data_IF_124386513670
#
_entry.id   IF_124386513670
#
_cell.length_a   1.000
_cell.length_b   1.000
_cell.length_c   1.000
_cell.angle_alpha   90.00
_cell.angle_beta   90.00
_cell.angle_gamma   90.00
#
_symmetry.space_group_name_H-M   'P 1'
#
loop_
_entity.id
_entity.type
_entity.pdbx_description
1 polymer ?
#
# COMPACT_ATOMS: atom_id res chain seq x y z
N UNK A 1 0.06 3.92 -1.14
CA UNK A 1 0.29 2.58 -1.56
C UNK A 1 -0.67 1.18 -2.72
N UNK A 2 -1.12 2.85 -3.39
CA UNK A 2 -1.96 2.45 -4.54
C UNK A 2 -0.41 1.18 -5.35
N UNK A 3 0.39 2.37 -5.93
CA UNK A 3 1.59 1.97 -6.83
C UNK A 3 2.54 0.92 -6.33
N UNK A 4 2.25 0.94 -4.80
CA UNK A 4 3.01 -0.73 -4.37
C UNK A 4 2.02 -1.63 -5.11
N UNK A 5 0.97 -1.63 -4.70
CA UNK A 5 -0.10 -2.74 -5.24
C UNK A 5 -0.29 -3.20 -6.43
N UNK A 6 0.85 -1.75 -7.17
CA UNK A 6 0.89 -2.38 -8.97
C UNK A 6 0.36 -0.90 -9.94
N UNK A 7 -0.67 0.20 -9.29
CA UNK A 7 -0.98 1.28 -10.02
C UNK A 7 0.02 1.73 -10.64
N UNK A 8 -0.56 1.90 -12.01
CA UNK A 8 0.31 2.82 -13.08
C UNK A 8 0.27 4.78 -12.51
N UNK A 9 1.15 5.47 -12.60
CA UNK A 9 0.77 7.21 -12.47
C UNK A 9 -0.53 7.72 -12.22
N UNK A 10 -1.44 6.76 -13.97
CA UNK A 10 -2.64 7.48 -14.11
C UNK A 10 -3.76 6.63 -13.10
N UNK A 11 -3.54 5.41 -12.63
CA UNK A 11 -4.56 4.83 -11.89
C UNK A 11 -3.85 5.21 -10.77
N UNK A 12 -3.28 5.53 -9.63
CA UNK A 12 -2.37 5.79 -8.75
C UNK A 12 -3.41 7.54 -8.36
N UNK A 13 -3.63 8.21 -9.28
CA UNK A 13 -4.42 9.35 -9.27
C UNK A 13 -5.86 9.38 -9.39
N UNK A 14 -6.25 8.30 -10.25
CA UNK A 14 -7.38 8.27 -10.57
C UNK A 14 -8.52 7.29 -9.72
N UNK A 15 -7.26 6.83 -8.71
CA UNK A 15 -8.38 5.66 -8.19
C UNK A 15 -8.10 6.47 -6.51
N UNK A 16 -7.19 7.01 -5.92
CA UNK A 16 -6.61 7.85 -5.15
C UNK A 16 -8.06 9.24 -5.22
N UNK A 17 -8.04 9.83 -5.72
CA UNK A 17 -9.57 10.84 -6.30
C UNK A 17 -10.87 10.15 -6.62
N UNK A 18 -11.08 9.28 -6.99
CA UNK A 18 -12.18 7.90 -6.83
C UNK A 18 -12.58 8.08 -5.17
N UNK A 19 -11.79 7.05 -4.37
CA UNK A 19 -11.97 6.79 -2.85
C UNK A 19 -12.10 7.94 -2.46
N UNK A 20 -11.71 9.32 -2.46
CA UNK A 20 -12.10 10.31 -1.78
C UNK A 20 -13.18 11.37 -2.09
N UNK A 21 -13.99 11.12 -3.22
CA UNK A 21 -14.93 11.52 -4.03
C UNK A 21 -15.85 10.69 -2.91
N UNK A 22 -15.61 8.92 -3.13
CA UNK A 22 -16.84 8.14 -2.56
C UNK A 22 -17.13 8.41 -1.03
N UNK A 23 -16.04 8.61 -0.33
CA UNK A 23 -16.18 9.37 1.14
C UNK A 23 -16.93 10.41 1.44
N UNK A 24 -16.28 11.53 0.68
CA UNK A 24 -17.19 12.74 0.69
C UNK A 24 -18.32 12.88 0.33
N UNK A 25 -19.16 11.90 -0.88
CA UNK A 25 -20.22 12.08 -0.99
C UNK A 25 -21.29 10.59 -0.51
N UNK A 26 -20.55 9.81 0.48
CA UNK A 26 -21.25 8.92 1.52
C UNK A 26 -21.90 10.17 3.10
N UNK A 27 -20.51 11.30 3.53
CA UNK A 27 -20.55 12.04 4.35
C UNK A 27 -21.86 12.94 4.14
N UNK A 28 -21.99 13.21 2.63
CA UNK A 28 -22.78 14.46 2.43
C UNK A 28 -24.52 13.89 2.58
N UNK A 29 -24.43 12.95 2.00
CA UNK A 29 -25.55 12.21 1.70
C UNK A 29 -26.18 11.74 3.16
N UNK A 30 -25.34 11.00 3.97
CA UNK A 30 -25.66 11.11 5.54
C UNK A 30 -26.57 12.25 5.79
N UNK A 31 -26.45 13.46 5.76
CA UNK A 31 -27.04 15.01 6.35
C UNK A 31 -26.74 15.06 8.02
N UNK A 32 -25.30 14.13 8.28
CA UNK A 32 -25.11 14.36 9.31
C UNK A 32 -24.15 15.53 9.64
N UNK A 33 -24.17 16.07 8.55
CA UNK A 33 -22.75 17.34 9.17
C UNK A 33 -23.69 18.34 7.99
N UNK A 34 -23.73 19.39 8.47
CA UNK A 34 -24.54 20.75 8.09
C UNK A 34 -23.14 21.24 6.38
N UNK A 35 -24.35 21.53 5.54
CA UNK A 35 -23.54 21.98 4.58
C UNK A 35 -22.67 23.44 4.34
N UNK A 36 -23.08 24.11 5.65
CA UNK A 36 -22.02 25.21 5.91
C UNK A 36 -20.55 24.39 6.42
N UNK A 37 -20.79 23.57 7.41
CA UNK A 37 -19.56 22.47 7.36
C UNK A 37 -18.81 21.69 6.58
N UNK A 38 -19.59 21.94 5.33
CA UNK A 38 -19.14 20.73 4.96
C UNK A 38 -17.53 20.84 4.06
N UNK A 39 -17.61 22.04 3.76
CA UNK A 39 -16.00 22.82 3.47
C UNK A 39 -15.11 22.48 4.53
N UNK A 40 -15.30 22.26 6.08
CA UNK A 40 -14.37 21.58 6.79
C UNK A 40 -13.92 20.27 6.68
N UNK A 41 -15.10 19.39 6.26
CA UNK A 41 -14.79 18.38 5.57
C UNK A 41 -14.24 17.59 4.79
N UNK A 42 -14.20 18.54 3.17
CA UNK A 42 -13.31 17.98 2.22
C UNK A 42 -12.07 18.76 2.64
N UNK A 43 -11.64 20.09 3.53
CA UNK A 43 -10.71 20.58 4.09
C UNK A 43 -9.59 19.13 4.94
N UNK A 44 -10.51 18.49 5.50
CA UNK A 44 -9.74 17.35 6.58
C UNK A 44 -9.08 16.19 5.45
N UNK A 45 -9.45 15.78 4.39
CA UNK A 45 -9.12 14.82 3.50
C UNK A 45 -7.68 15.21 3.54
N UNK A 46 -7.01 14.26 3.76
CA UNK A 46 -5.43 13.79 3.19
C UNK A 46 -4.78 12.87 2.92
N UNK A 47 -3.86 12.42 1.67
CA UNK A 47 -3.50 11.24 0.98
C UNK A 47 -2.21 11.18 1.55
N UNK A 48 -1.81 9.86 1.08
CA UNK A 48 -0.95 9.20 1.18
C UNK A 48 -0.34 8.31 -0.01
N UNK A 49 0.88 9.33 -0.52
CA UNK A 49 1.10 8.50 -2.22
C UNK A 49 1.99 8.17 -2.14
N UNK A 50 2.11 7.32 -3.43
CA UNK A 50 3.88 6.84 -3.28
C UNK A 50 4.85 7.81 -4.21
N UNK A 51 5.87 7.87 -4.29
CA UNK A 51 6.82 8.34 -5.49
C UNK A 51 8.07 7.31 -5.90
N UNK A 52 8.10 6.71 -7.15
CA UNK A 52 9.03 5.93 -7.57
C UNK A 52 10.33 6.81 -8.14
N UNK A 53 10.83 5.93 -8.88
CA UNK A 53 12.15 6.32 -9.25
C UNK A 53 12.33 6.83 -10.69
N UNK A 54 11.42 6.71 -11.55
CA UNK A 54 10.75 7.94 -12.94
C UNK A 54 10.76 9.37 -12.25
N UNK A 55 11.54 10.01 -11.59
CA UNK A 55 11.67 10.99 -11.46
C UNK A 55 10.69 12.07 -12.32
N UNK A 56 10.86 12.48 -13.63
CA UNK A 56 10.55 13.42 -14.43
C UNK A 56 8.36 13.02 -14.19
N UNK A 57 8.37 12.27 -14.15
CA UNK A 57 7.02 11.20 -14.36
C UNK A 57 6.52 11.85 -12.98
N UNK A 58 7.00 11.05 -11.92
CA UNK A 58 6.57 11.54 -10.40
C UNK A 58 6.36 12.80 -10.43
N UNK A 59 7.02 14.00 -10.62
CA UNK A 59 6.74 15.16 -10.22
C UNK A 59 5.75 15.85 -11.08
N UNK A 60 5.62 15.40 -12.22
CA UNK A 60 4.12 15.54 -12.94
C UNK A 60 3.10 14.74 -12.47
N UNK A 61 2.97 13.14 -12.01
CA UNK A 61 1.92 13.39 -11.07
C UNK A 61 1.76 14.12 -10.24
N UNK A 62 2.58 14.47 -8.91
CA UNK A 62 1.99 15.13 -7.94
C UNK A 62 1.28 16.62 -8.42
N UNK A 63 2.12 17.48 -9.39
CA UNK A 63 1.54 18.22 -10.31
C UNK A 63 -0.43 18.23 -10.16
N UNK A 64 -0.26 16.81 -11.06
CA UNK A 64 -1.56 16.94 -11.72
C UNK A 64 -2.47 16.15 -10.72
N UNK A 65 -2.15 15.40 -9.43
CA UNK A 65 -2.37 15.01 -8.24
C UNK A 65 -3.35 16.50 -7.91
N UNK A 66 -2.23 17.49 -7.88
CA UNK A 66 -2.78 18.97 -6.96
C UNK A 66 -3.78 19.71 -8.30
N UNK A 67 -3.52 19.83 -9.02
CA UNK A 67 -4.59 20.08 -9.91
C UNK A 67 -6.19 19.31 -10.10
N UNK A 68 -6.39 18.39 -9.95
CA UNK A 68 -7.06 17.65 -10.01
C UNK A 68 -7.98 17.48 -9.12
N UNK A 69 -7.28 17.89 -7.86
CA UNK A 69 -8.43 17.73 -6.44
C UNK A 69 -8.73 19.08 -5.77
N UNK A 70 -7.95 20.24 -6.35
CA UNK A 70 -8.96 21.57 -6.81
C UNK A 70 -10.01 21.68 -7.55
N UNK A 71 -10.18 21.14 -8.99
CA UNK A 71 -10.94 20.93 -9.85
C UNK A 71 -11.74 20.41 -9.46
N UNK A 72 -12.14 19.36 -8.46
CA UNK A 72 -13.01 18.29 -7.93
C UNK A 72 -13.60 19.24 -6.41
N UNK A 73 -12.90 19.84 -5.69
CA UNK A 73 -13.01 20.86 -5.36
C UNK A 73 -14.25 22.28 -5.25
N UNK A 74 -13.63 22.28 -6.36
CA UNK A 74 -14.50 23.80 -7.10
C UNK A 74 -15.85 23.16 -7.91
N UNK A 75 -15.49 22.30 -8.65
CA UNK A 75 -16.76 21.76 -9.60
C UNK A 75 -17.43 20.85 -9.21
N UNK A 76 -16.96 20.32 -8.41
CA UNK A 76 -18.07 19.18 -7.81
C UNK A 76 -18.96 19.24 -6.33
N UNK A 77 -18.08 20.55 -5.43
CA UNK A 77 -18.35 20.25 -4.29
C UNK A 77 -18.89 21.98 -4.00
N UNK A 78 -17.84 22.62 -4.78
CA UNK A 78 -18.03 24.16 -4.99
C UNK A 78 -17.82 24.84 -3.34
N UNK A 79 -16.54 24.35 -3.68
CA UNK A 79 -16.01 24.96 -2.26
C UNK A 79 -15.14 25.82 -3.15
N UNK A 80 -15.16 27.15 -2.14
CA UNK A 80 -14.32 28.33 -2.37
C UNK A 80 -13.01 28.80 -1.45
N UNK A 81 -12.85 27.68 -0.54
CA UNK A 81 -11.88 28.20 0.33
C UNK A 81 -10.78 28.05 -0.05
N UNK A 82 -9.75 28.51 -0.70
CA UNK A 82 -8.18 28.03 -0.97
C UNK A 82 -7.41 27.37 -0.21
N UNK A 83 -7.23 27.42 1.10
CA UNK A 83 -7.30 26.43 2.64
C UNK A 83 -7.93 25.35 2.27
N UNK A 84 -9.22 25.13 2.63
CA UNK A 84 -9.71 23.64 2.15
C UNK A 84 -9.49 22.81 0.86
N UNK A 85 -8.96 23.56 -0.26
CA UNK A 85 -8.62 23.69 -1.77
C UNK A 85 -7.19 22.59 -1.97
N UNK A 86 -6.62 23.26 -0.84
CA UNK A 86 -5.34 22.52 -0.89
C UNK A 86 -5.03 20.79 -0.87
N UNK A 87 -4.48 20.35 -1.89
CA UNK A 87 -3.92 18.43 -1.90
C UNK A 87 -3.04 18.84 -0.90
N UNK A 88 -3.42 17.98 0.08
CA UNK A 88 -2.84 17.41 1.23
C UNK A 88 -2.25 15.99 1.42
N UNK A 89 -1.03 15.72 1.44
CA UNK A 89 -0.43 14.85 1.33
C UNK A 89 0.97 14.41 2.25
N UNK A 90 0.95 13.40 2.26
CA UNK A 90 2.54 12.66 2.66
C UNK A 90 3.14 11.59 1.35
N UNK A 91 3.77 11.55 1.38
CA UNK A 91 4.38 10.96 0.09
C UNK A 91 5.74 9.80 1.12
N UNK A 92 5.42 8.09 0.37
CA UNK A 92 6.48 7.24 0.83
C UNK A 92 6.92 7.13 -0.32
N UNK A 93 8.50 7.58 -0.27
CA UNK A 93 9.52 6.56 -1.39
C UNK A 93 9.45 5.31 -1.61
N UNK A 94 9.14 4.88 -2.73
CA UNK A 94 8.62 3.72 -3.38
C UNK A 94 9.65 2.44 -2.93
N UNK A 95 9.63 1.65 -2.20
CA UNK A 95 10.45 0.04 -1.47
C UNK A 95 9.79 -0.48 -3.00
N UNK A 96 9.24 -0.40 -3.53
CA UNK A 96 9.24 -1.55 -5.14
C UNK A 96 9.77 -1.23 -5.72
N UNK A 97 10.54 -0.72 -5.68
CA UNK A 97 11.95 -0.29 -6.73
C UNK A 97 13.05 -0.50 -5.99
N UNK A 98 13.47 -1.36 -4.90
CA UNK A 98 14.69 -1.78 -4.61
C UNK A 98 14.92 -3.05 -4.08
N UNK A 99 15.95 -3.27 -4.29
CA UNK A 99 16.41 -4.54 -5.23
C UNK A 99 17.47 -5.17 -3.73
N UNK A 100 17.25 -6.56 -3.50
CA UNK A 100 18.04 -7.54 -2.61
C UNK A 100 19.53 -7.76 -3.39
N UNK A 101 19.81 -7.69 -4.92
CA UNK A 101 20.83 -7.85 -5.13
C UNK A 101 21.44 -6.21 -5.59
N UNK A 102 22.68 -6.36 -5.15
CA UNK A 102 23.35 -4.99 -4.89
C UNK A 102 22.76 -3.92 -4.31
N UNK A 103 22.22 -4.38 -2.96
CA UNK A 103 21.79 -3.65 -2.19
C UNK A 103 22.01 -2.13 -2.22
N UNK A 104 23.47 -1.68 -2.30
CA UNK A 104 23.89 -0.80 -2.10
C UNK A 104 23.41 0.60 -2.85
N UNK A 105 23.04 0.07 -4.25
CA UNK A 105 22.65 0.90 -5.69
C UNK A 105 21.27 1.53 -5.06
N UNK A 106 20.50 1.05 -3.57
CA UNK A 106 19.09 1.30 -3.27
C UNK A 106 19.18 2.80 -2.67
N UNK A 107 20.39 3.22 -2.05
CA UNK A 107 20.46 4.41 -1.78
C UNK A 107 20.66 5.61 -2.41
N UNK A 108 20.83 5.39 -3.76
CA UNK A 108 20.57 6.37 -5.00
C UNK A 108 19.31 6.39 -5.38
N UNK A 109 19.14 4.97 -5.38
CA UNK A 109 17.18 4.71 -5.77
C UNK A 109 16.93 6.01 -4.93
N UNK A 110 16.54 5.75 -3.57
CA UNK A 110 15.65 6.68 -2.44
C UNK A 110 16.16 8.42 -2.42
N UNK A 111 17.57 8.22 -2.66
CA UNK A 111 17.54 9.99 -3.16
C UNK A 111 17.08 10.28 -4.32
N UNK A 112 16.85 9.85 -4.98
CA UNK A 112 16.33 10.18 -6.34
C UNK A 112 14.83 10.64 -6.25
N UNK A 113 14.30 9.23 -6.01
CA UNK A 113 12.62 9.33 -5.30
C UNK A 113 12.58 10.57 -4.62
N UNK A 114 13.65 10.93 -3.80
CA UNK A 114 13.28 11.70 -2.63
C UNK A 114 13.00 13.19 -3.62
N UNK A 115 14.19 13.30 -4.19
CA UNK A 115 14.54 14.44 -5.35
C UNK A 115 13.12 14.84 -5.84
N UNK A 116 12.48 14.18 -6.61
CA UNK A 116 11.37 14.48 -7.07
C UNK A 116 10.13 14.78 -6.57
N UNK A 117 9.75 14.13 -4.87
CA UNK A 117 8.73 14.72 -4.34
C UNK A 117 9.03 15.99 -3.71
N UNK A 118 10.56 16.38 -3.34
CA UNK A 118 11.40 17.71 -2.56
C UNK A 118 11.62 18.92 -3.26
N UNK A 119 11.68 18.37 -4.99
CA UNK A 119 11.60 19.67 -5.73
C UNK A 119 10.50 19.94 -6.30
N UNK A 120 9.25 18.92 -6.04
CA UNK A 120 8.23 19.53 -6.68
C UNK A 120 7.66 20.55 -5.68
N UNK A 121 8.18 21.79 -5.60
CA UNK A 121 7.53 22.73 -4.56
C UNK A 121 6.34 23.42 -4.78
N UNK A 122 5.52 23.08 -6.20
CA UNK A 122 4.26 23.77 -6.37
C UNK A 122 2.88 22.97 -6.11
N UNK A 123 3.50 21.82 -6.48
CA UNK A 123 2.76 20.45 -5.57
C UNK A 123 3.49 19.64 -4.14
N UNK A 124 3.55 20.74 -3.04
CA UNK A 124 4.55 20.97 -2.43
C UNK A 124 3.94 19.27 -1.07
N UNK A 125 4.28 18.79 -0.48
CA UNK A 125 4.23 17.62 -0.09
C UNK A 125 4.16 18.04 1.19
N UNK A 126 3.20 17.32 2.20
CA UNK A 126 3.79 17.73 3.83
C UNK A 126 4.73 16.61 4.61
N UNK A 127 4.55 15.43 4.22
CA UNK A 127 5.71 14.68 5.01
C UNK A 127 6.37 13.64 3.31
N UNK A 128 7.15 13.32 3.91
CA UNK A 128 8.13 12.49 3.29
C UNK A 128 8.76 10.95 4.00
N UNK A 129 8.19 10.42 3.89
CA UNK A 129 9.00 9.12 4.61
C UNK A 129 9.69 8.56 3.84
N UNK A 130 11.07 7.57 3.85
CA UNK A 130 12.21 6.93 2.99
C UNK A 130 12.06 5.75 3.66
N UNK A 131 12.19 4.31 2.93
CA UNK A 131 12.31 3.23 3.54
C UNK A 131 13.82 3.15 4.27
N UNK A 132 14.29 2.40 4.69
CA UNK A 132 15.27 2.01 4.87
C UNK A 132 16.20 0.85 3.54
N UNK A 133 17.41 1.93 3.17
CA UNK A 133 18.26 1.17 1.88
C UNK A 133 18.32 -0.32 1.67
N UNK A 134 18.32 -0.99 2.88
CA UNK A 134 18.48 -2.77 3.38
C UNK A 134 17.62 -3.31 3.36
N UNK A 135 15.57 -2.79 3.41
CA UNK A 135 14.50 -2.87 3.21
C UNK A 135 14.18 -4.16 2.20
N UNK A 136 14.49 -4.51 1.52
CA UNK A 136 14.26 -5.58 0.50
C UNK A 136 15.36 -6.34 1.27
N UNK A 137 15.86 -6.51 2.12
CA UNK A 137 16.80 -7.57 2.81
C UNK A 137 16.17 -8.21 4.08
N UNK A 138 15.00 -7.54 4.62
CA UNK A 138 14.33 -8.00 5.53
C UNK A 138 14.50 -6.41 6.75
N UNK A 139 14.10 -6.96 7.91
CA UNK A 139 14.22 -5.59 9.19
C UNK A 139 15.80 -5.20 9.20
N UNK A 140 15.47 -3.09 9.49
CA UNK A 140 16.11 -2.41 9.08
C UNK A 140 16.71 -2.25 10.47
N UNK A 141 18.34 -2.21 11.05
CA UNK A 141 18.60 -1.77 12.09
C UNK A 141 18.64 -0.29 12.57
N UNK A 142 18.62 0.50 13.89
CA UNK A 142 18.73 0.94 14.09
C UNK A 142 19.92 2.34 13.10
N UNK A 143 21.20 1.68 12.81
CA UNK A 143 21.73 2.80 11.69
C UNK A 143 21.31 2.54 10.05
N UNK A 144 20.68 1.24 9.90
CA UNK A 144 20.04 1.86 8.84
C UNK A 144 18.97 2.61 8.88
N UNK A 145 18.29 2.82 9.47
CA UNK A 145 17.44 3.87 9.84
C UNK A 145 17.80 5.25 9.91
N UNK A 146 19.21 5.54 10.64
CA UNK A 146 19.62 6.15 10.56
C UNK A 146 20.06 7.26 9.19
N UNK A 147 20.31 6.55 8.45
CA UNK A 147 20.81 6.71 6.75
C UNK A 147 19.46 7.67 6.04
N UNK A 148 18.38 7.02 6.46
CA UNK A 148 16.91 7.74 5.73
C UNK A 148 17.10 8.94 6.29
N UNK A 149 17.13 9.19 7.74
CA UNK A 149 17.07 10.87 8.22
C UNK A 149 18.15 11.63 7.56
N UNK A 150 19.82 10.90 7.47
CA UNK A 150 20.99 11.40 6.99
C UNK A 150 20.81 12.31 5.29
N UNK A 151 20.03 11.11 4.59
CA UNK A 151 19.57 11.62 3.13
C UNK A 151 18.64 12.59 3.47
N UNK A 152 17.64 12.93 4.09
CA UNK A 152 16.94 14.32 3.90
C UNK A 152 17.92 16.02 4.27
N UNK A 153 18.66 15.07 5.85
CA UNK A 153 19.14 16.48 6.35
C UNK A 153 20.55 16.46 5.55
N UNK A 154 21.29 15.96 4.37
CA UNK A 154 22.05 16.21 3.40
C UNK A 154 21.61 17.22 2.78
N UNK A 155 20.15 16.46 2.10
CA UNK A 155 19.76 17.15 1.32
C UNK A 155 19.42 18.89 1.35
N UNK A 156 18.20 18.96 2.89
CA UNK A 156 18.01 20.40 3.59
C UNK A 156 19.52 21.28 3.96
N UNK A 157 20.25 21.20 4.34
CA UNK A 157 21.06 21.30 5.22
C UNK A 157 22.69 21.51 3.89
N UNK A 158 22.91 21.21 3.33
CA UNK A 158 24.30 20.98 2.35
C UNK A 158 23.89 21.61 1.55
N UNK A 159 22.28 21.48 0.45
CA UNK A 159 22.28 22.23 -0.86
C UNK A 159 21.69 23.40 -0.77
N UNK A 160 21.34 24.23 -1.61
CA UNK A 160 21.00 25.30 -1.85
C UNK A 160 19.30 25.27 -2.18
N UNK A 161 18.95 23.65 -2.68
CA UNK A 161 17.34 23.42 -3.10
C UNK A 161 16.31 24.33 -2.32
N UNK A 162 16.44 24.44 -0.70
CA UNK A 162 15.61 25.07 0.05
C UNK A 162 15.67 26.69 -0.31
N UNK A 163 16.37 27.36 -1.14
CA UNK A 163 16.73 28.75 -1.17
C UNK A 163 16.49 29.41 -2.17
N UNK A 164 15.68 28.51 -3.22
CA UNK A 164 15.08 28.05 -4.93
C UNK A 164 13.56 28.36 -4.95
N UNK A 165 12.52 28.81 -5.36
CA UNK A 165 11.40 28.55 -5.67
C UNK A 165 10.97 27.17 -6.81
N UNK A 166 10.04 26.99 -6.92
CA UNK A 166 10.19 25.45 -8.50
C UNK A 166 10.90 25.64 -9.21
N UNK A 167 11.35 24.86 -9.41
CA UNK A 167 12.94 25.01 -10.16
C UNK A 167 12.33 24.74 -11.72
N UNK A 168 11.47 23.72 -11.54
CA UNK A 168 10.44 23.35 -13.15
C UNK A 168 9.97 23.87 -13.47
N UNK A 169 9.07 25.53 -12.95
CA UNK A 169 8.24 26.11 -13.04
C UNK A 169 8.60 26.98 -14.78
N UNK A 170 7.61 26.69 -15.44
CA UNK A 170 7.68 27.36 -16.94
C UNK A 170 8.48 26.27 -17.71
N UNK A 171 9.02 25.08 -17.11
CA UNK A 171 8.93 24.12 -18.00
C UNK A 171 8.32 23.41 -18.83
N UNK A 172 8.32 23.37 -19.92
CA UNK A 172 7.76 22.82 -21.38
C UNK A 172 7.45 21.24 -21.43
N UNK A 173 8.45 20.56 -20.38
CA UNK A 173 8.42 18.70 -20.58
C UNK A 173 7.76 18.75 -19.47
N UNK A 174 7.68 19.54 -18.41
CA UNK A 174 6.70 19.58 -16.92
C UNK A 174 5.33 19.51 -17.31
N UNK A 175 5.06 20.84 -17.98
CA UNK A 175 3.76 21.50 -17.98
C UNK A 175 3.08 20.63 -18.63
N UNK A 176 3.59 20.17 -20.07
CA UNK A 176 2.99 19.02 -21.36
C UNK A 176 2.45 17.91 -20.73
N UNK A 177 3.42 17.43 -20.00
CA UNK A 177 3.15 15.84 -19.33
C UNK A 177 2.63 15.99 -17.75
N UNK A 178 2.44 17.26 -17.31
CA UNK A 178 1.61 17.21 -15.96
C UNK A 178 -0.13 17.17 -16.95
N UNK A 179 -0.17 17.88 -17.75
CA UNK A 179 -1.64 17.50 -18.81
C UNK A 179 -1.70 16.79 -19.59
N UNK A 180 -1.25 16.09 -20.04
CA UNK A 180 -1.81 14.32 -20.31
C UNK A 180 -1.54 14.02 -19.29
N UNK A 181 -0.92 13.71 -18.18
CA UNK A 181 -1.56 12.59 -17.27
C UNK A 181 -2.77 12.84 -16.29
N UNK A 182 -2.64 14.27 -16.03
CA UNK A 182 -4.43 14.98 -15.72
C UNK A 182 -4.89 14.73 -16.38
N UNK A 183 -5.21 14.70 -17.79
CA UNK A 183 -6.13 14.63 -19.13
C UNK A 183 -6.46 12.71 -18.76
N UNK A 184 -5.73 11.98 -18.76
CA UNK A 184 -5.31 10.63 -18.70
C UNK A 184 -6.33 9.82 -17.73
N UNK A 185 -5.79 10.78 -16.07
CA UNK A 185 -6.39 10.36 -14.54
C UNK A 185 -7.73 10.86 -15.06
N UNK A 186 -8.23 11.78 -15.80
CA UNK A 186 -9.73 12.33 -15.38
C UNK A 186 -10.50 11.22 -16.19
N UNK A 187 -9.96 10.61 -17.31
CA UNK A 187 -10.57 9.77 -18.03
C UNK A 187 -10.85 8.32 -17.71
N UNK A 188 -9.39 7.88 -16.58
CA UNK A 188 -10.02 6.87 -15.77
C UNK A 188 -10.78 7.06 -14.51
N UNK A 189 -10.83 8.23 -13.69
CA UNK A 189 -11.61 8.63 -13.04
C UNK A 189 -13.10 8.83 -13.03
N UNK A 190 -13.20 9.17 -14.74
CA UNK A 190 -14.55 9.38 -15.38
C UNK A 190 -15.57 7.42 -14.97
N UNK A 191 -14.03 6.58 -15.51
CA UNK A 191 -14.70 5.52 -16.25
C UNK A 191 -15.25 4.73 -14.54
N UNK A 192 -14.24 4.76 -13.78
CA UNK A 192 -14.49 4.47 -12.17
C UNK A 192 -15.83 5.25 -11.48
N UNK A 193 -16.27 6.19 -11.71
CA UNK A 193 -17.60 7.04 -11.45
C UNK A 193 -18.24 6.06 -12.00
N UNK A 194 -18.35 6.29 -13.64
CA UNK A 194 -19.30 5.52 -14.30
C UNK A 194 -19.83 4.01 -13.50
N UNK A 195 -18.68 3.40 -13.09
CA UNK A 195 -18.93 2.37 -12.85
C UNK A 195 -19.61 2.06 -11.02
N UNK A 196 -19.56 3.57 -10.36
CA UNK A 196 -20.72 3.61 -9.39
C UNK A 196 -19.34 3.87 -8.23
N UNK A 197 -18.80 4.61 -8.20
CA UNK A 197 -17.49 5.05 -7.26
C UNK A 197 -16.73 3.59 -7.69
N UNK A 198 -15.50 4.26 -6.56
CA UNK A 198 -14.39 3.10 -6.02
C UNK A 198 -15.06 1.77 -5.29
N UNK A 199 -16.01 1.91 -4.33
CA UNK A 199 -16.34 0.94 -3.77
C UNK A 199 -17.37 -0.38 -4.31
N UNK A 200 -17.95 0.45 -5.12
CA UNK A 200 -18.42 -0.14 -6.05
C UNK A 200 -17.94 -1.21 -6.67
N UNK A 201 -16.80 -0.61 -7.22
CA UNK A 201 -15.88 -1.47 -8.26
C UNK A 201 -14.59 -1.56 -7.77
N UNK A 202 -14.62 -2.38 -6.41
CA UNK A 202 -13.11 -2.53 -6.08
C UNK A 202 -12.75 -3.86 -6.58
N UNK A 203 -13.42 -4.97 -6.81
CA UNK A 203 -12.85 -5.77 -7.00
C UNK A 203 -12.13 -5.50 -9.20
N UNK A 204 -12.98 -5.11 -9.83
CA UNK A 204 -12.49 -4.18 -11.12
C UNK A 204 -11.18 -3.75 -10.63
N UNK A 205 -11.13 -2.85 -10.05
CA UNK A 205 -9.80 -1.76 -9.60
C UNK A 205 -8.85 -2.88 -9.07
N UNK A 206 -8.57 -3.71 -8.06
CA UNK A 206 -7.72 -4.58 -7.98
C UNK A 206 -7.20 -5.34 -9.10
N UNK A 207 -8.61 -5.92 -9.97
CA UNK A 207 -7.72 -6.79 -11.14
C UNK A 207 -6.88 -5.63 -11.95
N UNK A 208 -7.19 -4.96 -12.55
CA UNK A 208 -6.71 -3.95 -13.14
C UNK A 208 -5.36 -3.46 -12.03
N UNK A 209 -5.07 -3.56 -11.12
CA UNK A 209 -3.55 -3.23 -10.28
C UNK A 209 -2.95 -4.67 -10.97
N UNK A 210 -2.96 -5.77 -10.13
CA UNK A 210 -2.75 -6.88 -10.48
C UNK A 210 -1.88 -6.86 -11.90
N UNK A 211 -3.42 -6.49 -12.76
CA UNK A 211 -2.48 -6.47 -14.49
C UNK A 211 -1.50 -5.97 -14.84
N UNK A 212 -1.37 -4.55 -14.08
CA UNK A 212 -0.48 -3.50 -14.46
C UNK A 212 0.91 -4.06 -13.62
N UNK A 213 0.67 -4.55 -12.81
CA UNK A 213 1.66 -5.01 -11.84
C UNK A 213 2.64 -6.41 -12.46
N UNK A 214 1.53 -7.32 -13.38
CA UNK A 214 2.05 -8.26 -14.47
C UNK A 214 2.66 -8.10 -15.40
N UNK A 215 2.27 -6.92 -16.48
CA UNK A 215 2.58 -6.35 -17.32
C UNK A 215 4.46 -5.78 -16.96
N UNK A 216 4.51 -4.76 -15.70
CA UNK A 216 5.94 -4.55 -15.37
C UNK A 216 6.46 -5.54 -14.82
N UNK A 217 6.43 -6.96 -13.96
CA UNK A 217 7.03 -7.90 -13.87
C UNK A 217 7.49 -8.76 -15.33
N UNK A 218 7.06 -8.20 -16.57
CA UNK A 218 7.07 -9.40 -17.38
C UNK A 218 8.07 -8.30 -18.50
N UNK A 219 7.74 -6.80 -18.36
CA UNK A 219 8.59 -6.26 -18.64
C UNK A 219 10.11 -6.22 -18.36
N UNK A 220 10.30 -6.22 -16.74
CA UNK A 220 11.33 -6.59 -16.20
C UNK A 220 12.06 -7.72 -16.45
N UNK A 221 11.33 -8.78 -16.35
CA UNK A 221 11.85 -10.60 -17.30
C UNK A 221 12.19 -10.47 -18.55
N UNK A 222 11.52 -9.48 -19.50
CA UNK A 222 11.91 -9.53 -20.60
C UNK A 222 13.19 -8.54 -21.17
N UNK A 223 13.73 -8.22 -20.54
CA UNK A 223 14.35 -6.87 -20.11
C UNK A 223 14.51 -5.40 -20.89
N UNK A 224 13.24 -5.30 -21.56
CA UNK A 224 12.40 -3.61 -21.63
C UNK A 224 12.45 -2.82 -20.62
N UNK A 225 12.42 -3.40 -19.38
CA UNK A 225 11.91 -2.25 -18.18
C UNK A 225 13.82 -3.03 -17.84
N UNK A 226 14.80 -2.04 -17.62
CA UNK A 226 16.44 -2.24 -17.04
C UNK A 226 15.63 -2.01 -15.75
N UNK A 227 16.76 -2.94 -14.58
CA UNK A 227 16.48 -2.72 -13.22
C UNK A 227 18.00 -3.24 -13.38
N UNK A 228 18.80 -2.03 -12.74
CA UNK A 228 20.61 -2.15 -12.55
C UNK A 228 20.82 -3.32 -11.35
N UNK A 229 21.75 -4.18 -11.54
CA UNK A 229 21.76 -5.48 -10.42
C UNK A 229 21.33 -6.62 -10.99
N UNK A 230 19.61 -6.52 -11.53
CA UNK A 230 18.53 -7.72 -11.37
C UNK A 230 18.46 -8.22 -12.67
N UNK A 231 18.32 -7.47 -14.13
CA UNK A 231 18.51 -7.71 -15.27
C UNK A 231 19.91 -7.24 -16.23
N UNK A 232 20.20 -6.34 -15.95
CA UNK A 232 21.52 -5.45 -16.17
C UNK A 232 22.62 -4.95 -15.15
N UNK A 233 23.49 -5.42 -15.86
CA UNK A 233 24.59 -5.16 -14.60
C UNK A 233 25.07 -5.80 -13.54
N UNK A 234 24.50 -7.24 -13.92
CA UNK A 234 24.57 -7.97 -12.95
C UNK A 234 25.52 -8.56 -12.04
N UNK A 235 26.99 -8.46 -12.67
CA UNK A 235 28.97 -9.11 -11.95
C UNK A 235 28.78 -7.63 -11.17
N UNK A 236 28.86 -8.34 -9.79
CA UNK A 236 29.56 -7.75 -8.73
C UNK A 236 30.11 -8.35 -7.98
N UNK A 237 31.47 -7.54 -7.44
CA UNK A 237 32.00 -7.69 -6.25
C UNK A 237 30.58 -8.11 -4.98
N UNK A 238 30.68 -8.82 -3.89
CA UNK A 238 30.29 -9.36 -2.73
C UNK A 238 30.34 -7.98 -1.68
N UNK A 239 28.87 -7.66 -1.66
CA UNK A 239 28.32 -6.33 -0.91
C UNK A 239 28.95 -6.66 0.23
N UNK A 240 30.11 -6.02 0.94
CA UNK A 240 30.32 -6.01 2.46
C UNK A 240 29.07 -5.51 3.45
N UNK A 241 27.92 -4.73 2.78
CA UNK A 241 26.72 -5.04 3.82
C UNK A 241 25.65 -5.69 3.97
N UNK A 242 25.54 -6.79 2.74
CA UNK A 242 24.52 -7.89 2.55
C UNK A 242 24.75 -8.78 3.30
N UNK A 243 25.94 -8.87 4.27
CA UNK A 243 25.93 -10.57 5.57
C UNK A 243 24.42 -10.49 6.22
N UNK A 244 24.29 -11.78 6.75
CA UNK A 244 22.87 -11.91 7.63
C UNK A 244 22.80 -11.01 8.54
N UNK A 245 24.26 -10.44 9.35
CA UNK A 245 24.63 -9.23 10.39
C UNK A 245 23.69 -8.30 9.89
N UNK A 246 23.55 -7.69 9.00
CA UNK A 246 22.45 -6.92 8.30
C UNK A 246 21.46 -6.79 8.36
N UNK A 247 20.86 -7.89 9.05
CA UNK A 247 19.14 -7.67 8.97
C UNK A 247 18.66 -7.74 10.73
N UNK A 248 18.09 -6.80 11.64
CA UNK A 248 17.48 -6.74 13.04
C UNK A 248 16.89 -7.87 12.97
N UNK A 249 17.08 -8.90 14.06
CA UNK A 249 16.67 -10.30 14.20
C UNK A 249 15.86 -9.66 15.50
N UNK A 250 14.71 -9.74 15.42
CA UNK A 250 13.72 -9.74 16.93
C UNK A 250 14.35 -10.75 17.95
N UNK A 251 14.48 -10.60 19.12
CA UNK A 251 15.19 -11.55 20.15
C UNK A 251 13.70 -12.38 20.47
N UNK A 252 13.13 -13.35 20.80
CA UNK A 252 11.78 -13.97 21.43
C UNK A 252 11.96 -13.68 22.58
N UNK A 253 12.96 -13.45 23.45
CA UNK A 253 12.53 -13.06 24.81
C UNK A 253 11.88 -11.25 24.52
N UNK A 254 11.80 -10.25 23.34
CA UNK A 254 10.99 -9.52 23.60
C UNK A 254 9.61 -9.75 23.65
N UNK A 255 8.94 -10.93 22.80
CA UNK A 255 7.78 -11.14 22.29
C UNK A 255 7.07 -12.14 23.74
N UNK A 256 8.40 -12.53 24.45
CA UNK A 256 7.74 -13.24 25.96
C UNK A 256 7.54 -11.75 26.91
N UNK A 257 8.27 -10.79 26.47
CA UNK A 257 8.38 -9.75 27.88
C UNK A 257 6.81 -8.92 27.37
N UNK A 258 6.36 -8.86 25.88
CA UNK A 258 5.14 -8.23 25.58
C UNK A 258 4.13 -8.92 26.31
N UNK A 259 4.08 -10.26 26.37
CA UNK A 259 3.22 -10.94 26.12
C UNK A 259 2.95 -10.83 28.14
N UNK A 260 4.08 -10.76 28.75
CA UNK A 260 3.60 -10.66 30.30
C UNK A 260 3.26 -9.54 30.82
N UNK A 261 3.78 -8.40 30.08
CA UNK A 261 3.05 -6.96 29.97
C UNK A 261 1.68 -7.07 29.87
N UNK A 262 1.22 -7.07 28.27
CA UNK A 262 -0.45 -7.13 28.48
C UNK A 262 -1.19 -7.97 29.40
N UNK A 263 -0.62 -9.34 30.16
CA UNK A 263 -1.14 -10.31 31.16
C UNK A 263 -1.06 -9.43 32.72
N UNK A 264 -0.09 -8.90 32.40
CA UNK A 264 0.07 -8.00 33.89
C UNK A 264 -0.88 -7.18 34.32
N UNK A 265 -0.99 -6.11 32.62
CA UNK A 265 -1.98 -5.10 32.09
C UNK A 265 -3.23 -5.80 32.48
N UNK A 266 -3.89 -6.96 32.08
CA UNK A 266 -5.35 -7.38 32.14
C UNK A 266 -5.38 -7.74 33.60
N UNK A 267 -4.59 -8.27 34.48
CA UNK A 267 -4.42 -8.43 35.67
C UNK A 267 -4.65 -7.68 37.06
N UNK A 268 -4.06 -6.56 36.42
CA UNK A 268 -3.86 -5.35 36.96
C UNK A 268 -5.19 -3.86 37.48
N UNK A 269 -5.95 -4.34 36.01
CA UNK A 269 -6.64 -2.86 35.54
C UNK A 269 -7.81 -3.67 36.30
N UNK A 270 -8.92 -2.32 36.21
CA UNK A 270 -10.23 -2.86 36.77
C UNK A 270 -11.37 -3.41 35.73
N UNK A 271 -11.34 -4.70 35.90
CA UNK A 271 -12.01 -5.39 34.95
C UNK A 271 -13.80 -4.94 34.52
N UNK A 272 -14.06 -4.57 36.05
CA UNK A 272 -15.76 -3.73 35.63
C UNK A 272 -16.03 -2.63 34.92
N UNK A 273 -14.66 -1.78 34.98
CA UNK A 273 -14.60 -0.71 33.96
C UNK A 273 -14.69 -1.06 32.84
N UNK A 274 -14.10 -2.03 32.41
CA UNK A 274 -13.37 -2.35 30.81
C UNK A 274 -14.20 -2.89 30.60
N UNK A 275 -15.20 -4.10 30.86
CA UNK A 275 -16.49 -4.49 30.48
C UNK A 275 -17.82 -3.67 30.29
N UNK A 276 -18.09 -2.93 31.44
CA UNK A 276 -19.07 -1.24 31.02
C UNK A 276 -18.57 -0.69 29.99
N UNK A 277 -17.20 -0.52 29.88
CA UNK A 277 -16.83 0.56 28.10
C UNK A 277 -16.89 -0.12 26.99
N UNK A 278 -16.50 -1.75 27.10
CA UNK A 278 -17.10 -2.49 26.20
C UNK A 278 -18.50 -2.51 25.62
N UNK A 279 -19.28 -2.76 26.74
CA UNK A 279 -20.66 -3.08 26.14
C UNK A 279 -21.16 -1.28 25.80
N UNK A 280 -21.10 -0.19 26.57
CA UNK A 280 -20.83 1.25 25.89
C UNK A 280 -20.91 0.81 24.17
N UNK A 281 -18.92 0.77 24.22
CA UNK A 281 -18.71 1.01 22.69
C UNK A 281 -19.54 0.11 21.69
N UNK A 282 -20.29 -1.00 22.02
CA UNK A 282 -21.05 -2.24 21.23
C UNK A 282 -22.15 -1.30 21.32
N UNK A 283 -22.73 -0.78 21.96
CA UNK A 283 -24.00 0.24 21.70
C UNK A 283 -23.84 1.06 20.92
N UNK A 284 -23.02 1.63 20.96
CA UNK A 284 -23.03 2.88 20.47
C UNK A 284 -22.13 2.42 18.62
N UNK A 285 -21.56 1.26 18.33
CA UNK A 285 -21.32 0.95 17.31
C UNK A 285 -22.71 0.27 16.57
N UNK A 286 -23.55 -0.29 16.97
CA UNK A 286 -24.60 -0.78 16.80
C UNK A 286 -25.85 -0.12 16.65
N UNK A 287 -25.23 1.56 16.87
CA UNK A 287 -26.77 2.03 16.94
C UNK A 287 -26.09 3.61 15.90
N UNK A 288 -26.62 5.12 16.64
CA UNK A 288 -25.93 6.08 16.24
C UNK A 288 -25.04 7.16 16.96
N UNK A 289 -24.62 6.07 18.14
CA UNK A 289 -23.88 6.68 18.82
C UNK A 289 -22.35 7.37 18.33
N UNK A 290 -21.90 8.14 18.81
CA UNK A 290 -20.34 8.26 18.60
C UNK A 290 -19.53 6.92 19.02
N UNK A 291 -19.09 6.14 17.99
CA UNK A 291 -17.79 5.36 18.19
C UNK A 291 -16.16 5.59 18.78
N UNK A 292 -16.42 6.99 18.95
CA UNK A 292 -15.15 7.87 18.96
C UNK A 292 -14.73 7.69 20.21
N UNK A 293 -16.29 8.57 21.21
CA UNK A 293 -16.20 9.02 22.26
C UNK A 293 -15.84 7.60 22.82
N UNK A 294 -16.66 6.56 22.50
CA UNK A 294 -16.97 5.28 23.49
C UNK A 294 -15.38 4.24 23.19
N UNK A 295 -14.56 4.19 22.40
CA UNK A 295 -13.18 4.34 22.05
C UNK A 295 -12.29 4.65 23.10
N UNK A 296 -12.38 6.19 22.96
CA UNK A 296 -12.12 7.02 24.45
C UNK A 296 -11.81 6.29 25.38
N UNK A 297 -13.38 6.07 25.92
CA UNK A 297 -13.73 5.93 27.38
C UNK A 297 -12.91 4.53 27.61
N UNK A 298 -13.04 3.58 26.84
CA UNK A 298 -12.44 2.52 26.55
C UNK A 298 -11.03 2.29 26.77
N UNK A 299 -10.70 2.73 26.42
CA UNK A 299 -8.75 3.07 26.14
C UNK A 299 -8.43 3.61 27.47
N UNK A 300 -9.54 4.62 28.13
CA UNK A 300 -9.37 5.47 29.42
C UNK A 300 -9.37 4.46 30.57
N UNK A 301 -10.18 2.96 30.33
CA UNK A 301 -10.89 2.33 31.25
C UNK A 301 -9.47 1.09 31.27
N UNK A 302 -8.81 0.91 30.58
CA UNK A 302 -7.43 0.07 30.55
C UNK A 302 -8.40 -0.81 29.33
N UNK A 303 -9.09 -0.72 28.46
CA UNK A 303 -9.29 -1.71 27.22
C UNK A 303 -8.09 -1.91 26.25
N UNK A 304 -7.52 -3.63 25.61
CA UNK A 304 -6.79 -3.85 24.63
C UNK A 304 -7.12 -3.31 23.46
N UNK A 305 -6.53 -2.78 22.35
CA UNK A 305 -7.01 -2.90 20.38
C UNK A 305 -7.52 -3.89 20.33
N UNK A 306 -7.29 -5.50 21.32
CA UNK A 306 -7.72 -6.76 20.39
C UNK A 306 -9.08 -7.24 21.50
N UNK A 307 -9.77 -6.27 22.14
CA UNK A 307 -11.18 -6.34 22.81
C UNK A 307 -11.86 -5.40 21.90
N UNK A 308 -11.15 -4.13 22.29
CA UNK A 308 -11.97 -3.08 20.74
C UNK A 308 -12.12 -3.61 19.40
N UNK A 309 -11.61 -4.15 18.75
CA UNK A 309 -11.41 -5.02 17.92
C UNK A 309 -12.13 -6.15 17.45
N UNK A 310 -12.43 -6.99 18.42
CA UNK A 310 -13.32 -8.11 19.12
C UNK A 310 -15.00 -7.23 18.83
N UNK A 311 -15.30 -6.21 19.19
CA UNK A 311 -16.59 -5.51 19.54
C UNK A 311 -16.80 -5.06 18.00
N UNK A 312 -15.78 -4.10 17.58
CA UNK A 312 -15.90 -3.82 16.22
C UNK A 312 -16.21 -5.02 15.22
N UNK A 313 -15.41 -6.48 15.25
CA UNK A 313 -15.77 -7.22 14.31
C UNK A 313 -16.91 -8.12 14.45
N UNK A 314 -17.51 -7.81 15.89
CA UNK A 314 -18.92 -8.68 16.64
C UNK A 314 -19.83 -7.53 15.76
N UNK A 315 -20.45 -6.51 15.79
CA UNK A 315 -20.57 -5.52 15.14
C UNK A 315 -20.85 -5.04 13.64
N UNK A 316 -19.45 -5.24 13.04
CA UNK A 316 -19.63 -5.06 11.62
C UNK A 316 -19.43 -5.93 10.61
N UNK A 317 -18.31 -7.05 10.80
CA UNK A 317 -17.89 -8.72 10.23
C UNK A 317 -16.87 -8.31 9.96
N UNK A 318 -16.30 -8.79 9.93
CA UNK A 318 -14.92 -8.78 8.85
C UNK A 318 -14.91 -8.72 7.28
N UNK A 319 -14.37 -7.78 7.01
CA UNK A 319 -14.21 -7.23 5.18
C UNK A 319 -12.98 -7.63 4.91
N UNK A 320 -12.97 -9.07 3.59
CA UNK A 320 -11.93 -9.17 2.94
C UNK A 320 -12.46 -8.86 1.90
N UNK A 321 -11.39 -7.77 1.45
CA UNK A 321 -11.35 -7.49 -0.08
C UNK A 321 -11.34 -8.92 -1.19
N UNK A 322 -11.61 -8.00 -2.05
CA UNK A 322 -11.52 -9.00 -3.32
C UNK A 322 -10.12 -9.30 -4.05
N UNK A 323 -9.64 -10.27 -4.53
CA UNK A 323 -8.38 -10.79 -4.89
C UNK A 323 -8.38 -10.01 -5.81
N UNK A 324 -9.01 -9.24 -7.01
CA UNK A 324 -8.61 -9.12 -8.34
C UNK A 324 -8.14 -9.86 -9.31
N UNK A 325 -7.76 -11.58 -8.86
CA UNK A 325 -6.92 -12.34 -9.56
C UNK A 325 -7.68 -12.93 -10.63
N UNK A 326 -9.53 -13.34 -10.37
CA UNK A 326 -10.21 -14.20 -10.93
C UNK A 326 -10.45 -13.50 -12.44
N UNK A 327 -10.19 -11.97 -12.81
CA UNK A 327 -10.82 -11.27 -13.81
C UNK A 327 -9.82 -10.22 -14.48
N UNK A 328 -8.24 -10.75 -13.95
CA UNK A 328 -7.21 -10.29 -14.25
C UNK A 328 -6.11 -10.55 -15.93
N UNK A 329 -6.26 -9.85 -16.41
CA UNK A 329 -5.04 -10.30 -17.39
C UNK A 329 -3.88 -11.03 -17.46
N UNK A 330 -3.75 -12.07 -17.60
CA UNK A 330 -1.86 -12.17 -17.83
C UNK A 330 -1.13 -12.38 -18.60
N UNK A 331 0.21 -12.20 -18.56
CA UNK A 331 0.63 -12.35 -19.87
C UNK A 331 1.16 -13.39 -20.31
N UNK A 332 0.55 -14.02 -20.83
CA UNK A 332 0.90 -15.84 -21.11
C UNK A 332 2.47 -15.50 -22.37
N UNK A 333 3.24 -15.08 -22.75
CA UNK A 333 4.37 -14.88 -23.14
C UNK A 333 5.48 -15.93 -22.80
N UNK A 334 5.86 -15.80 -21.72
CA UNK A 334 7.25 -16.54 -20.74
C UNK A 334 6.94 -17.91 -20.07
N UNK A 335 5.43 -18.37 -19.77
CA UNK A 335 5.04 -19.56 -19.60
C UNK A 335 4.67 -20.89 -20.04
N UNK A 336 4.62 -20.52 -21.75
CA UNK A 336 4.65 -21.87 -22.10
C UNK A 336 4.80 -23.48 -22.14
N UNK A 337 6.23 -22.95 -21.90
CA UNK A 337 7.41 -24.72 -21.79
C UNK A 337 6.79 -25.14 -20.61
N UNK A 338 6.51 -24.38 -19.06
CA UNK A 338 5.78 -24.33 -17.92
C UNK A 338 4.29 -25.23 -18.23
N UNK A 339 3.43 -24.48 -18.90
CA UNK A 339 2.05 -25.15 -19.45
C UNK A 339 2.14 -26.25 -20.57
N UNK A 340 3.04 -26.58 -20.70
CA UNK A 340 3.01 -27.98 -21.66
C UNK A 340 3.64 -28.93 -20.52
N UNK A 341 4.18 -28.76 -19.65
CA UNK A 341 4.93 -29.73 -18.85
C UNK A 341 3.73 -29.87 -17.60
N UNK A 342 3.38 -28.90 -17.00
CA UNK A 342 1.90 -29.12 -16.61
C UNK A 342 0.84 -29.81 -17.63
N UNK A 343 0.40 -29.47 -18.30
CA UNK A 343 -0.78 -30.19 -19.12
C UNK A 343 0.06 -31.76 -19.26
N UNK A 344 1.43 -32.14 -19.24
CA UNK A 344 1.81 -33.11 -19.64
C UNK A 344 1.87 -34.11 -18.26
N UNK A 345 1.40 -34.04 -17.12
CA UNK A 345 1.47 -34.20 -15.86
C UNK A 345 0.63 -35.42 -15.45
N UNK A 346 0.85 -36.35 -15.33
CA UNK A 346 0.24 -37.72 -14.85
C UNK A 346 -0.80 -37.28 -13.98
N UNK A 347 -2.19 -37.53 -13.81
CA UNK A 347 -3.16 -36.59 -12.99
C UNK A 347 -4.02 -35.97 -13.02
N UNK A 348 -3.12 -34.89 -14.44
CA UNK A 348 -4.03 -33.83 -14.28
C UNK A 348 -2.96 -32.43 -13.64
N UNK A 349 -3.91 -31.08 -13.95
CA UNK A 349 -3.29 -30.03 -13.58
C UNK A 349 -3.26 -29.84 -12.22
N UNK A 350 -2.43 -29.55 -11.27
CA UNK A 350 -2.02 -29.92 -10.33
C UNK A 350 -2.91 -28.64 -9.72
N UNK A 351 -3.59 -28.31 -8.27
CA UNK A 351 -4.27 -27.48 -7.38
C UNK A 351 -3.55 -27.33 -6.50
N UNK A 352 -3.03 -25.37 -6.75
CA UNK A 352 -1.70 -24.89 -5.82
C UNK A 352 -2.83 -24.08 -4.93
N UNK A 353 -2.61 -24.07 -3.21
CA UNK A 353 -3.04 -23.27 -2.38
C UNK A 353 -1.96 -22.39 -1.87
N UNK A 354 -2.87 -20.65 -2.79
CA UNK A 354 -1.27 -19.66 -2.12
C UNK A 354 -2.59 -18.87 -1.23
N UNK A 355 -1.22 -18.61 -0.19
CA UNK A 355 -1.89 -18.16 1.13
C UNK A 355 -0.65 -17.23 1.58
N UNK A 356 -1.12 -16.02 2.54
CA UNK A 356 -0.27 -15.20 3.40
C UNK A 356 -0.77 -14.80 4.57
N UNK A 357 0.46 -15.89 5.44
CA UNK A 357 -0.06 -16.07 6.83
C UNK A 357 0.28 -14.30 7.68
N UNK A 358 -0.06 -14.50 8.87
CA UNK A 358 0.36 -13.12 9.65
C UNK A 358 -0.51 -11.61 8.76
N UNK A 359 0.08 -10.67 9.70
CA UNK A 359 -0.43 -9.28 9.46
C UNK A 359 -0.25 -8.58 8.59
N UNK A 360 0.75 -8.93 7.33
CA UNK A 360 1.58 -8.22 6.43
C UNK A 360 0.27 -8.03 5.11
N UNK A 361 0.15 -6.82 5.03
CA UNK A 361 -0.29 -6.51 3.79
C UNK A 361 -0.30 -6.44 2.14
N UNK A 362 0.91 -6.65 2.27
CA UNK A 362 1.58 -6.68 0.70
C UNK A 362 0.80 -8.18 0.02
N UNK A 363 0.41 -7.48 -0.83
CA UNK A 363 -0.26 -8.76 -2.04
C UNK A 363 0.21 -9.15 -3.20
N UNK A 364 1.31 -8.30 -3.10
CA UNK A 364 2.05 -8.18 -4.93
C UNK A 364 2.67 -9.91 -5.03
N UNK A 365 3.71 -9.96 -4.38
CA UNK A 365 4.27 -11.65 -4.39
C UNK A 365 3.09 -13.06 -4.47
N UNK A 366 2.40 -12.99 -3.58
CA UNK A 366 1.48 -13.63 -3.68
C UNK A 366 0.58 -13.48 -4.80
N UNK A 367 -0.70 -12.80 -5.17
CA UNK A 367 -0.64 -12.43 -6.62
C UNK A 367 -0.27 -12.61 -7.72
N UNK A 368 1.17 -12.44 -8.31
CA UNK A 368 1.96 -12.46 -8.78
C UNK A 368 2.00 -14.04 -9.01
N UNK A 369 2.23 -15.17 -8.10
CA UNK A 369 2.25 -16.57 -7.96
C UNK A 369 0.79 -16.80 -8.77
N UNK A 370 0.13 -16.11 -7.69
CA UNK A 370 -1.26 -17.46 -8.47
C UNK A 370 -1.57 -17.02 -9.68
N UNK A 371 -1.22 -15.83 -10.11
CA UNK A 371 -1.55 -15.44 -11.82
C UNK A 371 -0.86 -16.29 -12.70
N UNK A 372 0.62 -16.74 -11.86
CA UNK A 372 1.98 -17.36 -12.87
C UNK A 372 1.31 -18.34 -12.79
N UNK A 373 0.92 -19.45 -11.81
CA UNK A 373 0.74 -20.50 -11.69
C UNK A 373 -0.81 -21.03 -12.47
N UNK A 374 -1.99 -19.95 -12.49
CA UNK A 374 -3.24 -20.29 -13.03
C UNK A 374 -2.77 -19.84 -14.95
N UNK A 375 -1.79 -18.80 -14.91
CA UNK A 375 -1.56 -18.95 -16.61
C UNK A 375 -0.89 -20.18 -17.18
N UNK A 376 0.19 -20.79 -16.20
CA UNK A 376 0.47 -22.07 -16.28
C UNK A 376 -0.43 -23.23 -16.81
N UNK A 377 -1.40 -22.96 -16.49
CA UNK A 377 -2.93 -24.41 -16.64
C UNK A 377 -2.91 -24.71 -14.83
N UNK A 378 -2.38 -24.36 -13.94
CA UNK A 378 -2.55 -24.78 -12.70
C UNK A 378 -3.71 -24.47 -12.24
N UNK A 379 -4.51 -25.61 -11.02
CA UNK A 379 -5.66 -25.33 -10.26
C UNK A 379 -5.21 -24.21 -9.53
N UNK A 380 -5.85 -23.19 -9.38
CA UNK A 380 -4.73 -22.18 -8.15
C UNK A 380 -6.68 -21.72 -7.34
N UNK A 381 -5.91 -22.12 -5.62
CA UNK A 381 -6.79 -21.43 -4.82
C UNK A 381 -5.96 -20.51 -4.13
N UNK A 382 -6.10 -18.79 -4.22
CA UNK A 382 -5.95 -17.72 -3.50
C UNK A 382 -6.95 -17.61 -2.16
N UNK A 383 -5.95 -18.16 -0.67
CA UNK A 383 -7.06 -17.77 0.37
C UNK A 383 -6.65 -16.18 1.02
N UNK A 384 -5.97 -15.20 -0.10
CA UNK A 384 -5.60 -13.77 0.22
C UNK A 384 -4.79 -13.77 1.17
N UNK A 385 -5.15 -12.58 1.78
CA UNK A 385 -3.86 -11.59 2.26
C UNK A 385 -4.56 -11.73 4.14
N UNK A 386 -3.54 -12.38 5.03
CA UNK A 386 -3.79 -12.06 6.62
C UNK A 386 -4.55 -13.08 7.30
N UNK A 387 -4.22 -13.99 6.46
CA UNK A 387 -4.89 -15.42 6.93
C UNK A 387 -3.82 -15.88 8.31
N UNK A 388 -4.57 -17.03 9.10
CA UNK A 388 -4.48 -17.26 10.34
C UNK A 388 -3.41 -18.99 9.75
N UNK A 389 -2.70 -19.09 10.32
CA UNK A 389 -2.49 -20.55 10.22
C UNK A 389 -3.44 -21.79 9.91
N UNK A 390 -4.22 -21.79 11.12
CA UNK A 390 -5.45 -22.27 11.22
C UNK A 390 -6.31 -22.07 10.12
N UNK A 391 -6.60 -21.00 9.44
CA UNK A 391 -7.19 -20.73 8.59
C UNK A 391 -7.10 -21.09 7.23
N UNK A 392 -5.57 -21.06 6.72
CA UNK A 392 -4.82 -21.95 5.94
C UNK A 392 -4.73 -23.17 5.78
N UNK A 393 -4.66 -24.01 7.11
CA UNK A 393 -5.07 -25.37 7.61
C UNK A 393 -5.96 -25.92 7.10
N UNK A 394 -7.39 -25.39 7.62
CA UNK A 394 -8.43 -25.46 7.23
C UNK A 394 -8.62 -25.93 5.63
N UNK A 395 -8.67 -24.26 4.97
CA UNK A 395 -8.35 -24.50 3.95
C UNK A 395 -7.73 -25.35 2.73
N UNK A 396 -6.21 -25.67 3.30
CA UNK A 396 -5.78 -27.22 2.97
C UNK A 396 -6.46 -28.52 2.54
N UNK A 397 -7.35 -28.71 3.84
CA UNK A 397 -8.03 -29.96 4.22
C UNK A 397 -8.88 -29.67 3.64
N UNK A 398 -9.98 -28.42 3.31
CA UNK A 398 -10.70 -28.58 2.09
C UNK A 398 -11.31 -28.83 1.08
N UNK A 399 -9.91 -27.91 0.33
CA UNK A 399 -9.28 -27.87 -0.65
C UNK A 399 -8.79 -29.01 -1.77
N UNK A 400 -8.05 -30.06 -0.32
CA UNK A 400 -7.46 -30.89 -1.36
C UNK A 400 -6.11 -30.88 -2.03
N UNK A 401 -5.39 -29.22 -2.06
CA UNK A 401 -4.13 -29.41 -2.77
C UNK A 401 -2.79 -29.76 -2.56
N UNK A 402 -2.28 -30.02 -4.11
CA UNK A 402 -1.09 -30.84 -3.92
C UNK A 402 -0.10 -29.75 -3.55
N UNK A 403 -0.02 -28.63 -3.81
CA UNK A 403 1.10 -27.51 -2.97
C UNK A 403 0.76 -26.68 -2.35
N UNK A 404 1.32 -26.04 -1.45
CA UNK A 404 0.87 -25.16 0.04
C UNK A 404 1.49 -23.71 -0.37
N UNK A 405 1.21 -23.06 -1.00
CA UNK A 405 2.47 -21.38 -1.60
C UNK A 405 2.39 -20.93 -0.43
N UNK A 406 3.19 -20.69 0.53
CA UNK A 406 3.29 -19.27 1.37
C UNK A 406 3.87 -18.43 1.57
N UNK A 407 3.55 -17.00 1.12
CA UNK A 407 3.85 -15.56 1.07
C UNK A 407 4.53 -14.45 2.40
N UNK A 408 5.97 -14.73 2.70
CA UNK A 408 5.94 -14.10 3.51
C UNK A 408 6.93 -12.69 3.14
N UNK A 409 6.61 -11.49 3.57
CA UNK A 409 7.73 -10.28 3.15
C UNK A 409 8.20 -9.90 4.22
N UNK A 410 8.15 -10.29 5.37
CA UNK A 410 8.83 -9.92 6.91
C UNK A 410 9.61 -10.25 6.82
N UNK A 411 9.82 -11.44 6.72
CA UNK A 411 11.16 -12.19 7.01
C UNK A 411 10.59 -12.82 8.28
N UNK A 412 9.62 -13.26 8.83
CA UNK A 412 9.18 -13.95 10.04
C UNK A 412 8.75 -15.31 9.54
N UNK A 413 9.47 -15.69 8.28
CA UNK A 413 9.20 -17.23 7.47
C UNK A 413 9.31 -18.58 8.37
N UNK A 414 10.34 -18.14 9.42
CA UNK A 414 10.49 -18.84 10.77
C UNK A 414 10.03 -19.18 12.03
N UNK A 415 9.14 -17.63 12.44
CA UNK A 415 8.50 -17.54 13.04
C UNK A 415 6.82 -17.98 12.96
N UNK A 416 6.36 -18.23 11.79
CA UNK A 416 5.29 -18.31 11.49
C UNK A 416 5.00 -19.46 11.12
#
# INVERSE_FOLDING_TARGET
HLQEAGATPVQEIAYAMATAIDVLDAVRESGRIPEDEFTQVFGAISFFVNAGIRFVEEVCKLRAMTEMWETIGRERYGITDEKALRFRYGVQVNSLGLTEVQPENNVQRIVLEMLAVTLSKRARARSVQLPAWNEALGLPTPWDQQWSLRMQQVLAYETDLLEHEDIFDGSHVIESMTTELREAAQAELDEVLALGGAFASIETLKSRLVSSMTDRTRRIGAGDQVVVGVNRFTESETAPLGGSEAILRVDPAVEQMMIDDITSWRASRDQAAVDAALANLRSAASGDGSIMEASVALARAGGTTGEWGAVMREVFGEFRAPTGIASASGAAGGLAAIAERVRALPGGPPRVLIAKPGLDGHSNGAEQIAMAARDSGMEVVYAGIRSTVDEIAATAVEEDPDLIGLSILSGSHLEL
#
